data_IF_615679087502
#
_entry.id   IF_615679087502
#
_cell.length_a   1.000
_cell.length_b   1.000
_cell.length_c   1.000
_cell.angle_alpha   90.00
_cell.angle_beta   90.00
_cell.angle_gamma   90.00
#
_symmetry.space_group_name_H-M   'P 1'
#
loop_
_entity.id
_entity.type
_entity.pdbx_description
1 polymer ?
#
# COMPACT_ATOMS: atom_id res chain seq x y z
N UNK A 1 14.57 24.41 -5.15
CA UNK A 1 13.43 24.38 -5.12
C UNK A 1 13.36 23.76 -3.87
N UNK A 2 12.33 23.82 -3.03
CA UNK A 2 12.35 23.24 -1.30
C UNK A 2 11.96 21.99 -1.87
N UNK A 3 13.41 20.95 -1.32
CA UNK A 3 12.67 19.59 -1.25
C UNK A 3 11.71 19.08 0.56
N UNK A 4 11.07 19.83 0.56
CA UNK A 4 9.75 19.75 1.56
C UNK A 4 8.93 17.98 1.41
N UNK A 5 9.85 16.83 1.58
CA UNK A 5 9.27 15.62 1.89
C UNK A 5 8.11 15.20 2.89
N UNK A 6 6.52 15.28 2.56
CA UNK A 6 6.08 15.02 4.25
C UNK A 6 6.35 13.76 4.48
N UNK A 7 6.97 13.09 4.01
CA UNK A 7 6.60 11.83 4.08
C UNK A 7 8.31 11.19 5.24
N UNK A 8 9.16 12.32 5.06
CA UNK A 8 10.45 12.44 6.24
C UNK A 8 10.44 12.33 7.24
N UNK A 9 9.45 13.63 8.01
CA UNK A 9 9.13 13.54 9.14
C UNK A 9 8.01 12.54 9.77
N UNK A 10 7.39 11.76 8.99
CA UNK A 10 6.93 10.43 9.41
C UNK A 10 7.85 9.39 9.73
N UNK A 11 8.85 8.88 8.76
CA UNK A 11 9.50 7.96 8.29
C UNK A 11 10.61 8.18 9.56
N UNK A 12 11.23 9.34 9.73
CA UNK A 12 11.89 9.49 11.16
C UNK A 12 11.40 9.37 12.33
N UNK A 13 9.54 9.55 12.53
CA UNK A 13 9.09 9.08 13.80
C UNK A 13 8.72 7.37 14.04
N UNK A 14 9.01 6.99 12.29
CA UNK A 14 8.02 5.40 12.35
C UNK A 14 9.23 4.63 11.12
N UNK A 15 9.76 3.50 11.55
CA UNK A 15 10.23 2.91 10.63
C UNK A 15 9.24 2.41 9.45
N UNK A 16 8.25 2.36 9.77
CA UNK A 16 6.79 1.51 8.93
C UNK A 16 6.16 2.54 8.73
N UNK A 17 5.24 2.71 7.32
CA UNK A 17 4.11 3.67 7.37
C UNK A 17 3.62 2.73 6.28
N UNK A 18 1.95 2.53 7.20
CA UNK A 18 1.06 1.95 6.60
C UNK A 18 0.24 2.48 5.67
N UNK A 19 0.03 1.90 4.39
CA UNK A 19 -0.81 2.67 3.36
C UNK A 19 -2.25 2.17 3.25
N UNK A 20 -3.11 2.61 2.97
CA UNK A 20 -4.49 2.31 2.40
C UNK A 20 -3.91 1.35 1.20
N UNK A 21 -5.12 0.12 1.62
CA UNK A 21 -5.02 -0.94 0.87
C UNK A 21 -6.23 -0.37 -0.91
N UNK A 22 -6.54 -1.81 -1.53
CA UNK A 22 -7.56 -2.30 -2.91
C UNK A 22 -8.54 -1.44 -2.68
N UNK A 23 -8.43 -0.05 -2.95
CA UNK A 23 -10.05 0.53 -2.82
C UNK A 23 -11.11 0.01 -3.81
N UNK A 24 -10.65 -0.40 -5.44
CA UNK A 24 -11.40 -1.05 -6.30
C UNK A 24 -12.28 -2.45 -5.53
N UNK A 25 -11.78 -3.19 -4.83
CA UNK A 25 -12.06 -4.61 -4.13
C UNK A 25 -13.18 -4.34 -3.43
N UNK A 26 -12.83 -3.16 -1.92
CA UNK A 26 -13.92 -2.56 -1.34
C UNK A 26 -14.85 -2.25 -1.63
N UNK A 27 -15.00 -1.11 -2.78
CA UNK A 27 -16.14 -0.74 -3.22
C UNK A 27 -17.14 -1.77 -4.31
N UNK A 28 -16.43 -2.80 -5.30
CA UNK A 28 -17.17 -4.22 -5.70
C UNK A 28 -18.25 -4.78 -4.79
N UNK A 29 -17.34 -4.64 -3.06
CA UNK A 29 -17.60 -5.82 -2.42
C UNK A 29 -19.01 -4.75 -1.78
N UNK A 30 -19.16 -3.87 -1.57
CA UNK A 30 -20.28 -2.52 -1.41
C UNK A 30 -21.41 -2.80 -2.76
N UNK A 31 -21.04 -3.39 -3.51
CA UNK A 31 -22.20 -3.53 -5.04
C UNK A 31 -22.15 -2.09 -5.95
N UNK A 32 -20.77 -1.43 -5.86
CA UNK A 32 -20.41 -0.64 -7.04
C UNK A 32 -19.45 -1.47 -8.39
N UNK A 33 -20.34 -1.47 -9.50
CA UNK A 33 -19.60 -1.44 -10.51
C UNK A 33 -18.99 -1.03 -11.04
N UNK A 34 -17.42 -1.21 -11.24
CA UNK A 34 -16.67 -0.97 -11.27
C UNK A 34 -15.58 -1.44 -12.70
N UNK A 35 -16.69 -1.99 -13.47
CA UNK A 35 -16.46 -2.33 -15.05
C UNK A 35 -16.04 -1.76 -16.05
N UNK A 36 -16.09 -0.31 -15.74
CA UNK A 36 -15.83 0.75 -16.62
C UNK A 36 -14.20 1.57 -16.21
N UNK A 37 -13.57 1.29 -17.09
CA UNK A 37 -12.07 2.23 -16.81
C UNK A 37 -11.94 3.56 -16.02
N UNK A 38 -12.98 4.29 -16.67
CA UNK A 38 -13.06 5.37 -15.60
C UNK A 38 -13.94 5.65 -13.94
N UNK A 39 -14.23 4.50 -13.98
CA UNK A 39 -14.97 3.66 -12.54
C UNK A 39 -14.66 4.93 -11.16
N UNK A 40 -13.23 5.06 -11.16
CA UNK A 40 -13.08 6.12 -10.53
C UNK A 40 -13.27 8.00 -9.96
N UNK A 41 -13.99 8.01 -11.29
CA UNK A 41 -14.51 9.69 -11.54
C UNK A 41 -15.60 9.62 -11.34
N UNK A 42 -16.29 8.23 -12.04
CA UNK A 42 -17.77 8.19 -11.77
C UNK A 42 -18.24 8.03 -10.40
N UNK A 43 -17.37 7.08 -9.52
CA UNK A 43 -17.77 6.84 -7.54
C UNK A 43 -17.57 8.31 -7.46
N UNK A 44 -16.57 8.93 -7.79
CA UNK A 44 -16.50 9.98 -6.65
C UNK A 44 -17.41 11.22 -7.16
N UNK A 45 -18.33 11.38 -8.61
CA UNK A 45 -19.02 12.28 -8.89
C UNK A 45 -20.35 11.85 -8.05
N UNK A 46 -20.50 10.44 -8.24
CA UNK A 46 -22.25 9.43 -8.23
C UNK A 46 -22.26 9.57 -6.68
N UNK A 47 -21.34 8.80 -5.78
CA UNK A 47 -20.85 8.69 -4.52
C UNK A 47 -19.94 8.86 -3.65
N UNK A 48 -19.42 10.04 -3.36
CA UNK A 48 -17.99 10.30 -2.85
C UNK A 48 -18.38 10.14 -1.21
N UNK A 49 -19.21 9.99 -0.81
CA UNK A 49 -19.70 9.26 0.98
C UNK A 49 -19.55 8.00 0.72
N UNK A 50 -19.33 7.18 -0.36
CA UNK A 50 -18.75 5.50 -0.07
C UNK A 50 -16.91 5.58 -0.27
N UNK A 51 -16.26 6.19 -1.18
CA UNK A 51 -15.02 6.62 -0.82
C UNK A 51 -14.65 7.00 0.35
N UNK A 52 -15.19 7.92 1.14
CA UNK A 52 -15.24 8.62 2.71
C UNK A 52 -15.02 7.65 3.65
N UNK A 53 -16.04 6.67 3.38
CA UNK A 53 -16.21 5.49 4.24
C UNK A 53 -15.22 4.56 3.82
N UNK A 54 -14.70 4.08 2.99
CA UNK A 54 -13.77 2.99 2.77
C UNK A 54 -12.60 3.73 2.97
N UNK A 55 -12.21 4.70 2.45
CA UNK A 55 -11.15 5.39 3.79
C UNK A 55 -11.17 5.59 5.18
N UNK A 56 -12.28 5.78 5.16
CA UNK A 56 -12.22 5.60 6.83
C UNK A 56 -12.00 4.39 7.29
N UNK A 57 -12.56 3.39 6.85
CA UNK A 57 -12.56 2.17 7.02
C UNK A 57 -11.20 1.77 7.15
N UNK A 58 -10.53 1.86 6.14
CA UNK A 58 -8.87 1.77 5.71
C UNK A 58 -8.07 2.31 7.33
N UNK A 59 -8.35 3.72 7.78
CA UNK A 59 -7.83 4.52 8.67
C UNK A 59 -8.02 4.16 10.07
N UNK A 60 -9.37 3.40 9.77
CA UNK A 60 -9.76 2.51 11.47
C UNK A 60 -8.89 1.11 11.13
N UNK A 61 -8.69 0.25 9.94
CA UNK A 61 -8.10 -1.03 10.21
C UNK A 61 -6.44 -0.71 10.51
N UNK A 62 -6.14 1.06 9.92
CA UNK A 62 -4.38 1.09 10.42
C UNK A 62 -3.90 1.27 12.01
N UNK A 63 -5.29 1.82 12.60
CA UNK A 63 -5.09 2.00 14.19
C UNK A 63 -5.21 1.03 14.74
N UNK A 64 -5.81 -0.50 14.30
CA UNK A 64 -6.28 -1.44 14.93
C UNK A 64 -5.57 -2.38 14.63
N UNK A 65 -4.46 -2.35 13.52
CA UNK A 65 -3.42 -3.15 13.03
C UNK A 65 -2.20 -3.28 13.87
N UNK A 66 -2.76 -4.16 14.87
CA UNK A 66 -1.58 -4.66 15.93
C UNK A 66 -1.12 -5.97 15.30
N UNK A 67 0.17 -5.54 14.69
CA UNK A 67 1.26 -5.87 14.00
C UNK A 67 0.93 -7.41 13.05
N UNK A 68 0.62 -7.11 11.86
CA UNK A 68 0.39 -7.68 10.93
C UNK A 68 1.87 -8.15 10.38
N UNK A 69 1.90 -9.45 9.64
CA UNK A 69 3.17 -9.41 9.10
C UNK A 69 4.04 -8.80 8.22
N UNK A 70 5.29 -7.72 8.41
CA UNK A 70 5.30 -7.27 7.71
C UNK A 70 5.71 -7.82 5.95
N UNK A 71 5.25 -7.46 4.86
CA UNK A 71 5.92 -7.79 3.68
C UNK A 71 7.53 -7.80 4.24
N UNK A 72 7.98 -9.11 3.75
CA UNK A 72 9.36 -9.46 3.90
C UNK A 72 9.92 -8.74 2.67
N UNK A 73 10.98 -7.45 3.03
CA UNK A 73 11.90 -6.96 2.26
C UNK A 73 12.53 -8.44 1.77
N UNK A 74 12.73 -8.87 0.25
CA UNK A 74 13.44 -9.56 0.01
C UNK A 74 15.13 -8.54 -0.30
N UNK A 75 15.98 -9.58 0.78
CA UNK A 75 17.07 -8.75 0.80
C UNK A 75 18.10 -9.03 -0.31
N UNK A 76 18.20 -7.97 -1.61
CA UNK A 76 19.12 -8.54 -2.47
C UNK A 76 20.41 -9.14 -2.10
N UNK A 77 20.48 -9.98 -2.41
CA UNK A 77 21.49 -11.03 -2.63
C UNK A 77 22.84 -10.23 -2.84
N UNK A 78 23.65 -9.99 -2.13
CA UNK A 78 24.93 -9.53 -2.94
C UNK A 78 25.79 -9.86 -3.77
N UNK A 79 26.02 -9.57 -4.60
CA UNK A 79 26.61 -9.94 -5.70
C UNK A 79 27.29 -11.13 -5.56
N UNK A 80 28.29 -10.58 -4.64
CA UNK A 80 29.55 -11.69 -4.33
C UNK A 80 29.16 -13.11 -3.66
N UNK A 81 28.04 -12.94 -3.26
CA UNK A 81 27.14 -14.54 -2.49
C UNK A 81 26.62 -15.12 -4.12
N UNK A 82 25.83 -14.37 -4.76
CA UNK A 82 25.80 -14.93 -5.99
C UNK A 82 27.26 -15.75 -6.68
N UNK A 83 27.76 -15.26 -6.75
CA UNK A 83 29.66 -15.71 -7.03
C UNK A 83 29.73 -17.00 -6.37
N UNK A 84 29.57 -17.18 -5.40
CA UNK A 84 30.09 -18.04 -4.77
C UNK A 84 29.29 -19.49 -4.80
N UNK A 85 27.91 -19.15 -4.79
CA UNK A 85 27.50 -20.00 -4.68
C UNK A 85 27.23 -21.26 -6.48
N UNK A 86 27.25 -20.48 -7.07
CA UNK A 86 28.00 -20.79 -8.64
C UNK A 86 29.19 -21.63 -8.87
N UNK A 87 29.68 -21.25 -8.26
CA UNK A 87 31.47 -22.04 -8.23
C UNK A 87 31.67 -22.92 -7.24
N UNK A 88 30.27 -23.20 -6.38
CA UNK A 88 30.65 -24.48 -5.81
C UNK A 88 29.74 -25.64 -6.54
N UNK A 89 28.85 -25.70 -7.57
CA UNK A 89 28.10 -26.23 -8.41
C UNK A 89 28.77 -26.74 -9.48
N UNK A 90 30.24 -26.73 -9.66
CA UNK A 90 31.30 -27.51 -10.20
C UNK A 90 32.28 -28.07 -9.38
#
# INVERSE_FOLDING_TARGET
MSQNNPLRALLDKQDILLLDGAMATELEARGCNLADSLWSAKVLVENPELIREVHLDYYRAGRNARSLPAIRRRRRASPREVWMKRSRKR
#
